data_IF_163962208921
#
_entry.id   IF_163962208921
#
_cell.length_a   1.000
_cell.length_b   1.000
_cell.length_c   1.000
_cell.angle_alpha   90.00
_cell.angle_beta   90.00
_cell.angle_gamma   90.00
#
_symmetry.space_group_name_H-M   'P 1'
#
loop_
_entity.id
_entity.type
_entity.pdbx_description
1 polymer ?
#
# COMPACT_ATOMS: atom_id res chain seq x y z
N UNK A 1 -4.67 -22.27 -5.12
CA UNK A 1 -5.04 -21.40 -6.34
C UNK A 1 -4.60 -20.09 -5.95
N UNK A 2 -5.05 -19.06 -6.99
CA UNK A 2 -4.84 -17.64 -7.62
C UNK A 2 -5.64 -17.14 -7.44
N UNK A 3 -5.69 -15.60 -6.71
CA UNK A 3 -6.89 -15.18 -6.87
C UNK A 3 -6.55 -13.94 -7.69
N UNK A 4 -7.57 -12.74 -8.37
CA UNK A 4 -7.51 -12.16 -9.24
C UNK A 4 -6.82 -10.65 -9.04
N UNK A 5 -6.13 -10.11 -9.58
CA UNK A 5 -5.52 -9.00 -9.45
C UNK A 5 -5.52 -7.75 -11.02
N UNK A 6 -5.78 -6.42 -10.27
CA UNK A 6 -5.50 -5.78 -12.16
C UNK A 6 -4.20 -6.04 -12.33
N UNK A 7 -3.76 -5.98 -13.74
CA UNK A 7 -2.56 -6.03 -14.75
C UNK A 7 -1.11 -5.95 -14.12
N UNK A 8 -0.53 -6.88 -13.83
CA UNK A 8 0.64 -6.48 -13.36
C UNK A 8 0.90 -5.89 -11.59
N UNK A 9 -0.33 -5.63 -11.50
CA UNK A 9 -0.22 -5.40 -9.93
C UNK A 9 -0.27 -3.46 -9.59
N UNK A 10 -0.47 -2.69 -10.93
CA UNK A 10 -0.20 -1.48 -11.20
C UNK A 10 -1.26 -0.42 -10.52
N UNK A 11 -2.57 -1.03 -10.34
CA UNK A 11 -3.84 -0.62 -9.57
C UNK A 11 -4.08 -0.44 -8.31
N UNK A 12 -4.45 0.38 -7.86
CA UNK A 12 -5.50 0.29 -6.21
C UNK A 12 -6.81 -0.31 -6.25
N UNK A 13 -7.05 -0.71 -7.35
CA UNK A 13 -8.25 -1.09 -7.75
C UNK A 13 -7.91 -2.74 -8.27
N UNK A 14 -8.85 -3.55 -8.52
CA UNK A 14 -8.96 -4.86 -8.93
C UNK A 14 -9.98 -5.07 -10.12
N UNK A 15 -9.85 -4.41 -11.54
CA UNK A 15 -10.69 -4.39 -12.52
C UNK A 15 -9.79 -4.90 -13.39
N UNK A 16 -9.01 -5.53 -13.67
CA UNK A 16 -8.18 -6.51 -15.14
C UNK A 16 -9.00 -6.57 -16.03
N UNK A 17 -9.16 -6.47 -17.31
CA UNK A 17 -9.75 -6.21 -18.23
C UNK A 17 -9.85 -8.04 -18.54
N UNK A 18 -8.75 -8.84 -18.50
CA UNK A 18 -8.49 -10.01 -18.54
C UNK A 18 -9.46 -10.90 -17.62
N UNK A 19 -9.79 -10.78 -16.92
CA UNK A 19 -10.51 -11.51 -15.60
C UNK A 19 -11.60 -10.45 -14.97
N UNK A 20 -11.76 -8.91 -15.37
CA UNK A 20 -12.71 -8.14 -14.75
C UNK A 20 -12.92 -8.15 -13.94
N UNK A 21 -13.65 -7.63 -12.83
CA UNK A 21 -13.88 -6.70 -11.47
C UNK A 21 -14.13 -7.78 -10.60
N UNK A 22 -13.08 -7.25 -9.85
CA UNK A 22 -13.05 -8.45 -8.16
C UNK A 22 -14.28 -7.50 -7.36
N UNK A 23 -15.21 -8.04 -7.08
CA UNK A 23 -16.44 -7.35 -6.33
C UNK A 23 -16.08 -7.32 -4.63
N UNK A 24 -16.41 -6.04 -4.08
CA UNK A 24 -16.64 -6.80 -2.43
C UNK A 24 -17.68 -7.59 -1.86
N UNK A 25 -17.27 -8.59 -1.41
CA UNK A 25 -18.25 -9.62 -0.91
C UNK A 25 -19.74 -9.37 -0.27
N UNK A 26 -19.25 -8.23 0.39
CA UNK A 26 -20.56 -7.66 0.64
C UNK A 26 -21.48 -6.55 0.36
N UNK A 27 -21.07 -6.17 -0.62
CA UNK A 27 -21.84 -4.65 -1.88
C UNK A 27 -20.56 -5.10 -2.97
N UNK A 28 -21.42 -5.92 -4.14
CA UNK A 28 -21.14 -5.76 -5.28
C UNK A 28 -20.86 -4.97 -6.07
N UNK A 29 -21.67 -3.84 -6.24
CA UNK A 29 -21.37 -2.67 -6.38
C UNK A 29 -20.04 -2.51 -6.47
N UNK A 30 -19.56 -2.41 -5.71
CA UNK A 30 -18.17 -1.52 -5.09
C UNK A 30 -16.86 -2.97 -5.36
N UNK A 31 -15.54 -2.62 -5.69
CA UNK A 31 -14.65 -2.71 -5.95
C UNK A 31 -13.92 -3.00 -4.28
N UNK A 32 -13.00 -4.90 -4.04
CA UNK A 32 -12.60 -4.93 -3.37
C UNK A 32 -11.45 -4.37 -3.52
N UNK A 33 -10.60 -3.22 -4.02
CA UNK A 33 -9.44 -2.81 -3.22
C UNK A 33 -8.36 -3.21 -4.70
N UNK A 34 -6.89 -2.83 -4.70
CA UNK A 34 -5.97 -3.55 -5.49
C UNK A 34 -4.86 -3.20 -4.85
N UNK A 35 -3.79 -3.83 -5.53
CA UNK A 35 -4.02 -4.97 -6.56
C UNK A 35 -4.03 -6.29 -5.98
N UNK A 36 -4.18 -6.56 -4.68
CA UNK A 36 -4.89 -8.05 -3.54
C UNK A 36 -6.07 -7.92 -3.83
N UNK A 37 -6.56 -7.43 -4.65
CA UNK A 37 -8.69 -7.08 -4.15
C UNK A 37 -9.24 -8.72 -3.89
N UNK A 38 -8.94 -9.56 -4.90
CA UNK A 38 -9.11 -11.33 -4.77
C UNK A 38 -8.53 -11.83 -3.57
N UNK A 39 -7.44 -11.39 -3.11
CA UNK A 39 -6.81 -12.08 -1.87
C UNK A 39 -7.74 -11.65 -0.69
N UNK A 40 -8.01 -9.94 -0.80
CA UNK A 40 -8.59 -9.90 0.22
C UNK A 40 -10.62 -10.31 0.37
N UNK A 41 -11.23 -10.53 -0.69
CA UNK A 41 -12.02 -10.61 -0.90
C UNK A 41 -12.09 -12.30 -0.77
N UNK A 42 -11.45 -12.95 -0.98
CA UNK A 42 -11.63 -14.40 -0.80
C UNK A 42 -11.35 -14.43 0.89
N UNK A 43 -10.47 -13.84 1.64
CA UNK A 43 -10.31 -13.84 2.81
C UNK A 43 -11.71 -13.39 3.83
N UNK A 44 -11.79 -12.31 3.55
CA UNK A 44 -13.16 -11.41 3.92
C UNK A 44 -14.76 -12.49 3.66
N UNK A 45 -14.77 -12.92 2.45
CA UNK A 45 -16.09 -14.08 2.36
C UNK A 45 -15.67 -14.93 3.11
N UNK A 46 -14.42 -15.51 3.61
CA UNK A 46 -14.34 -16.75 4.31
C UNK A 46 -14.50 -17.92 3.51
N UNK A 47 -13.70 -18.02 2.10
CA UNK A 47 -13.44 -18.83 1.56
C UNK A 47 -11.84 -19.29 1.82
N UNK A 48 -10.87 -18.89 2.60
CA UNK A 48 -9.90 -18.93 3.14
C UNK A 48 -9.40 -18.30 4.49
N UNK A 49 -8.52 -18.63 5.62
CA UNK A 49 -8.33 -18.42 6.28
C UNK A 49 -7.49 -17.26 6.53
N UNK A 50 -6.77 -17.20 4.99
CA UNK A 50 -5.68 -16.34 5.05
C UNK A 50 -5.12 -16.22 3.94
N UNK A 51 -4.82 -15.14 3.04
CA UNK A 51 -4.55 -15.36 1.99
C UNK A 51 -3.08 -14.27 1.46
N UNK A 52 -1.96 -14.82 0.64
CA UNK A 52 -0.78 -14.32 0.02
C UNK A 52 -1.46 -12.76 -0.56
N UNK A 53 -0.24 -11.97 -0.70
CA UNK A 53 -0.25 -10.91 -0.87
C UNK A 53 0.69 -9.67 -1.08
N UNK A 54 0.87 -8.59 -1.99
CA UNK A 54 1.98 -8.34 -2.02
C UNK A 54 1.41 -6.54 -2.16
N UNK A 55 2.55 -5.81 -1.57
CA UNK A 55 2.41 -4.06 -1.40
C UNK A 55 3.66 -3.41 -2.11
N UNK A 56 2.97 -2.60 -2.98
CA UNK A 56 4.14 -1.67 -3.60
C UNK A 56 4.11 -0.24 -3.48
N UNK A 57 2.32 0.03 -3.40
CA UNK A 57 2.38 1.07 -2.48
C UNK A 57 0.92 1.30 -1.94
N UNK A 58 0.54 0.72 -1.88
CA UNK A 58 -0.61 -0.20 -0.64
C UNK A 58 -1.60 -1.44 -0.90
N UNK A 59 -0.92 -2.17 -1.67
CA UNK A 59 -1.83 -2.87 -1.92
C UNK A 59 -2.11 -4.28 -1.34
N UNK A 60 -1.67 -4.34 -0.03
CA UNK A 60 -1.99 -4.93 1.24
C UNK A 60 -3.19 -4.11 1.73
N UNK A 61 -2.48 -3.04 2.14
CA UNK A 61 -3.60 -2.13 3.25
C UNK A 61 -4.65 -1.57 3.03
N UNK A 62 -4.75 -1.31 1.37
CA UNK A 62 -5.76 -0.95 0.83
C UNK A 62 -7.13 -1.59 0.79
N UNK A 63 -6.73 -2.97 0.06
CA UNK A 63 -7.78 -4.32 -0.15
C UNK A 63 -8.12 -4.49 1.54
N UNK A 64 -7.25 -4.33 2.59
CA UNK A 64 -7.53 -4.88 3.89
C UNK A 64 -8.96 -3.70 4.37
N UNK A 65 -8.22 -2.66 4.06
CA UNK A 65 -9.25 -1.57 4.53
C UNK A 65 -10.45 -1.59 4.57
N UNK A 66 -10.95 -2.10 2.55
CA UNK A 66 -11.91 -1.80 2.21
C UNK A 66 -12.54 -3.19 2.32
N UNK A 67 -11.79 -4.56 2.66
CA UNK A 67 -12.47 -5.57 3.43
C UNK A 67 -12.50 -5.63 4.74
N UNK A 68 -12.68 -5.24 5.89
CA UNK A 68 -12.21 -5.13 7.07
C UNK A 68 -11.66 -6.14 7.69
N UNK A 69 -10.41 -6.40 6.96
CA UNK A 69 -9.60 -7.01 7.47
C UNK A 69 -7.81 -6.78 7.82
N UNK A 70 -7.17 -7.50 8.78
CA UNK A 70 -5.95 -6.63 9.08
C UNK A 70 -4.67 -7.03 8.16
N UNK A 71 -4.15 -5.93 6.98
CA UNK A 71 -2.95 -6.03 6.47
C UNK A 71 -1.91 -5.40 6.76
N UNK A 72 -0.92 -6.05 7.20
CA UNK A 72 0.54 -6.22 7.23
C UNK A 72 1.60 -5.68 6.25
N UNK A 73 1.92 -4.66 5.99
CA UNK A 73 3.02 -4.65 5.29
C UNK A 73 4.23 -4.34 5.83
N UNK A 74 5.00 -5.29 5.70
CA UNK A 74 6.17 -5.62 6.71
C UNK A 74 7.77 -4.82 6.58
N UNK A 75 8.65 -4.25 7.03
CA UNK A 75 9.74 -3.50 7.02
C UNK A 75 10.43 -3.96 5.35
N UNK A 76 10.85 -3.77 4.96
CA UNK A 76 11.96 -3.80 3.27
C UNK A 76 12.71 -4.56 4.21
N UNK A 77 12.64 -5.96 3.82
CA UNK A 77 14.28 -7.19 4.00
C UNK A 77 13.42 -7.93 5.11
N UNK A 78 12.36 -7.76 5.41
CA UNK A 78 11.49 -8.58 6.62
C UNK A 78 10.95 -10.52 6.09
N UNK A 79 10.37 -10.34 4.97
CA UNK A 79 10.18 -11.41 3.83
C UNK A 79 11.24 -11.40 2.79
N UNK A 80 11.55 -12.55 3.09
CA UNK A 80 12.83 -12.75 2.05
C UNK A 80 11.97 -12.60 0.01
N UNK A 81 12.75 -12.29 -0.32
CA UNK A 81 12.63 -12.14 -2.10
C UNK A 81 13.63 -12.94 -2.87
N UNK A 82 13.83 -12.82 -4.12
CA UNK A 82 14.05 -13.82 -5.24
C UNK A 82 13.53 -14.99 -5.53
N UNK A 83 14.51 -16.19 -6.05
CA UNK A 83 15.65 -15.66 -6.76
C UNK A 83 16.31 -14.47 -8.11
N UNK A 84 14.58 -14.50 -9.14
CA UNK A 84 14.76 -14.10 -10.17
C UNK A 84 15.29 -12.26 -9.54
N UNK A 85 14.71 -11.66 -8.06
CA UNK A 85 14.95 -10.10 -8.49
C UNK A 85 14.89 -10.27 -7.10
N UNK A 86 15.67 -9.59 -6.14
CA UNK A 86 16.18 -8.61 -5.06
C UNK A 86 15.72 -7.67 -4.54
N UNK A 87 15.40 -6.81 -5.87
CA UNK A 87 14.96 -5.21 -5.51
C UNK A 87 13.63 -5.12 -5.94
N UNK A 88 12.73 -6.03 -5.85
CA UNK A 88 11.20 -5.74 -6.53
C UNK A 88 11.03 -4.30 -6.70
N UNK A 89 11.08 -3.66 -7.44
CA UNK A 89 10.33 -1.95 -7.48
C UNK A 89 11.83 -1.37 -6.46
N UNK A 90 12.66 -1.66 -6.30
CA UNK A 90 13.93 -1.20 -5.58
C UNK A 90 13.84 -1.05 -4.23
N UNK A 91 12.96 -1.77 -4.17
CA UNK A 91 12.69 -2.28 -2.69
C UNK A 91 11.46 -1.70 -1.90
N UNK A 92 10.08 -0.93 -2.90
CA UNK A 92 9.10 -0.72 -2.81
C UNK A 92 8.66 -2.06 -1.97
N UNK A 93 8.47 -2.59 -2.90
CA UNK A 93 7.76 -3.76 -3.11
C UNK A 93 7.90 -4.62 -1.91
N UNK A 94 6.75 -5.38 -1.24
CA UNK A 94 7.20 -6.21 -0.12
C UNK A 94 5.89 -7.23 0.12
N UNK A 95 6.39 -8.47 0.44
CA UNK A 95 5.06 -9.61 0.49
C UNK A 95 4.69 -10.16 1.79
N UNK A 96 3.50 -10.62 1.77
CA UNK A 96 2.99 -10.92 3.03
C UNK A 96 1.73 -11.30 2.92
N UNK A 97 0.77 -11.45 3.64
CA UNK A 97 -0.74 -11.90 3.55
C UNK A 97 -1.83 -10.85 4.32
N UNK A 98 -3.18 -11.34 3.75
CA UNK A 98 -4.31 -10.56 4.63
C UNK A 98 -4.74 -11.60 5.45
N UNK A 99 -5.32 -11.18 6.75
CA UNK A 99 -5.73 -12.14 7.54
C UNK A 99 -7.19 -11.23 8.30
N UNK A 100 -7.61 -12.06 9.38
CA UNK A 100 -8.81 -11.94 9.98
C UNK A 100 -8.16 -11.59 11.33
N UNK A 101 -7.29 -11.90 12.23
CA UNK A 101 -6.65 -11.91 13.41
C UNK A 101 -5.30 -11.37 13.38
N UNK A 102 -4.94 -11.05 14.16
CA UNK A 102 -3.83 -10.68 14.93
C UNK A 102 -2.69 -11.72 15.30
N UNK A 103 -3.09 -12.53 16.41
CA UNK A 103 -2.25 -13.68 16.20
C UNK A 103 -1.95 -14.37 14.92
N UNK A 104 -2.91 -14.79 14.15
CA UNK A 104 -2.21 -15.53 12.43
C UNK A 104 -1.60 -14.91 12.02
N UNK A 105 -1.74 -13.00 12.01
CA UNK A 105 -0.87 -11.97 11.24
C UNK A 105 0.86 -12.09 12.06
N UNK A 106 1.00 -12.47 13.09
CA UNK A 106 2.01 -12.73 14.57
C UNK A 106 2.94 -14.23 13.94
N UNK A 107 2.12 -15.36 14.11
CA UNK A 107 2.43 -16.44 13.47
C UNK A 107 3.27 -16.37 12.29
N UNK A 108 2.28 -15.76 10.98
CA UNK A 108 2.77 -15.95 9.62
C UNK A 108 3.85 -15.25 9.73
N UNK A 109 3.76 -13.76 10.47
CA UNK A 109 4.97 -13.18 10.34
C UNK A 109 6.76 -13.65 10.58
N UNK A 110 6.34 -14.58 11.50
CA UNK A 110 7.29 -15.55 12.72
C UNK A 110 7.69 -16.57 11.80
N UNK A 111 6.81 -17.34 10.69
CA UNK A 111 7.83 -17.92 10.10
C UNK A 111 8.50 -17.43 8.55
N UNK A 112 7.42 -16.29 8.59
CA UNK A 112 7.67 -16.34 7.04
C UNK A 112 9.41 -15.57 6.86
N UNK A 113 9.63 -14.48 8.06
CA UNK A 113 10.39 -13.38 8.24
C UNK A 113 12.08 -14.22 7.34
N UNK A 114 13.56 -13.95 7.31
CA UNK A 114 14.09 -14.64 6.69
C UNK A 114 15.14 -13.10 7.04
N UNK A 115 16.75 -13.65 7.71
CA UNK A 115 17.66 -13.02 7.13
C UNK A 115 17.90 -13.10 5.91
N UNK A 116 18.37 -12.41 4.55
CA UNK A 116 18.39 -12.75 3.81
C UNK A 116 19.54 -12.19 3.39
N UNK A 117 21.41 -12.71 3.05
CA UNK A 117 22.36 -12.30 2.52
C UNK A 117 22.96 -12.01 1.92
N UNK A 118 22.18 -12.13 0.58
CA UNK A 118 21.93 -12.07 -0.58
C UNK A 118 21.13 -10.32 -1.21
N UNK A 119 19.79 -10.59 -0.25
CA UNK A 119 19.43 -9.42 -0.42
C UNK A 119 20.39 -7.85 -0.41
N UNK A 120 19.56 -6.76 -0.76
CA UNK A 120 20.18 -5.55 -1.19
C UNK A 120 19.93 -4.79 0.57
N UNK A 121 18.78 -5.41 0.98
CA UNK A 121 18.35 -5.11 1.97
C UNK A 121 18.22 -5.57 3.23
N UNK A 122 18.84 -6.62 4.16
CA UNK A 122 18.56 -7.39 4.97
C UNK A 122 18.61 -7.03 6.23
N UNK A 123 17.63 -7.70 6.65
CA UNK A 123 16.92 -7.37 7.73
C UNK A 123 17.05 -8.20 9.15
N UNK A 124 17.31 -8.00 10.33
CA UNK A 124 17.50 -9.03 11.83
C UNK A 124 16.10 -9.83 11.90
N UNK A 125 15.84 -11.23 11.74
CA UNK A 125 14.98 -11.35 12.74
C UNK A 125 14.17 -10.64 13.87
N UNK A 126 12.99 -10.69 14.21
CA UNK A 126 12.42 -10.69 14.97
C UNK A 126 12.24 -11.59 15.81
N UNK A 127 12.76 -11.81 17.21
CA UNK A 127 12.75 -13.53 18.18
C UNK A 127 10.99 -13.28 18.70
N UNK A 128 10.89 -14.11 18.91
CA UNK A 128 9.81 -15.29 19.44
C UNK A 128 9.36 -14.47 20.46
N UNK A 129 10.13 -13.88 21.62
CA UNK A 129 9.45 -13.05 22.92
C UNK A 129 8.95 -11.94 22.42
N UNK A 130 9.92 -11.21 21.20
CA UNK A 130 9.47 -9.52 20.51
C UNK A 130 8.35 -9.91 19.59
N UNK A 131 7.85 -10.97 19.43
CA UNK A 131 6.34 -11.22 18.69
C UNK A 131 5.49 -11.01 19.51
N UNK A 132 5.50 -12.37 20.07
CA UNK A 132 4.74 -13.00 20.57
C UNK A 132 3.69 -12.52 22.77
N UNK A 133 5.20 -11.75 23.24
CA UNK A 133 5.47 -11.97 24.88
C UNK A 133 5.42 -10.25 24.73
N UNK A 134 5.99 -9.56 23.86
CA UNK A 134 6.03 -8.42 24.00
C UNK A 134 4.56 -7.29 24.17
N UNK A 135 4.96 -6.44 24.75
CA UNK A 135 3.67 -5.88 25.40
C UNK A 135 4.14 -4.14 25.59
N UNK A 136 3.15 -3.44 25.32
CA UNK A 136 3.49 -1.83 25.41
C UNK A 136 3.35 -1.73 26.99
N UNK A 137 4.96 -1.13 27.63
CA UNK A 137 4.91 -1.11 28.99
C UNK A 137 4.86 0.29 29.36
N UNK A 138 5.24 1.24 28.73
CA UNK A 138 4.95 2.94 28.78
C UNK A 138 4.27 3.37 27.40
N UNK A 139 3.27 4.52 28.11
CA UNK A 139 2.90 5.28 27.25
C UNK A 139 3.37 5.62 26.08
N UNK A 140 2.99 5.24 24.82
CA UNK A 140 3.77 5.42 23.66
C UNK A 140 3.31 7.26 23.11
N UNK A 141 4.14 7.53 22.31
CA UNK A 141 3.85 8.50 21.59
C UNK A 141 3.53 8.60 20.25
N UNK A 142 2.59 8.73 20.10
CA UNK A 142 1.91 9.04 18.73
C UNK A 142 1.73 10.34 17.86
N UNK A 143 2.24 10.04 16.91
CA UNK A 143 1.57 11.28 15.60
C UNK A 143 0.37 11.00 14.84
N UNK A 144 0.00 11.94 14.47
CA UNK A 144 -1.62 11.73 14.27
C UNK A 144 -1.76 12.56 13.09
N UNK A 145 -1.41 11.99 11.76
CA UNK A 145 -1.70 12.63 10.28
C UNK A 145 -2.91 12.61 10.20
N UNK A 146 -3.93 14.28 10.19
CA UNK A 146 -5.15 14.58 9.41
C UNK A 146 -5.74 14.33 8.25
N UNK A 147 -4.32 15.32 7.73
CA UNK A 147 -4.13 15.60 6.19
C UNK A 147 -3.83 14.79 4.99
N UNK A 148 -3.90 14.89 3.91
CA UNK A 148 -3.69 14.13 2.79
C UNK A 148 -2.07 14.82 2.42
N UNK A 149 -0.85 13.41 2.20
CA UNK A 149 -0.14 13.95 1.93
C UNK A 149 0.06 14.55 -0.05
N UNK A 150 -0.95 14.52 -0.10
CA UNK A 150 -0.91 14.42 -2.04
C UNK A 150 -1.88 16.39 -1.41
N UNK A 151 -2.21 16.86 -0.94
CA UNK A 151 -2.65 17.82 -0.72
C UNK A 151 -4.21 17.72 -1.19
N UNK A 152 -5.14 16.47 -1.28
CA UNK A 152 -6.37 16.42 -1.58
C UNK A 152 -7.09 16.59 -0.45
N UNK A 153 -8.38 16.80 -0.41
CA UNK A 153 -9.67 16.46 0.31
C UNK A 153 -9.39 15.42 1.47
N UNK A 154 -9.23 14.97 2.68
CA UNK A 154 -9.68 14.16 3.33
C UNK A 154 -11.26 14.03 4.06
N UNK A 155 -11.61 12.92 3.71
CA UNK A 155 -13.32 12.96 4.09
C UNK A 155 -13.74 12.57 5.49
N UNK A 156 -14.82 13.06 5.84
CA UNK A 156 -15.38 13.00 7.10
C UNK A 156 -15.20 11.55 7.44
N UNK A 157 -15.66 10.72 6.73
CA UNK A 157 -15.17 9.25 7.64
C UNK A 157 -14.00 8.79 7.52
N UNK A 158 -12.86 9.17 6.61
CA UNK A 158 -11.57 9.06 7.09
C UNK A 158 -10.92 9.79 8.29
N UNK A 159 -11.15 11.11 8.63
CA UNK A 159 -11.34 11.90 9.51
C UNK A 159 -12.09 11.43 11.20
N UNK A 160 -13.31 10.32 11.04
CA UNK A 160 -13.82 10.18 11.81
C UNK A 160 -12.99 8.60 12.69
N UNK A 161 -12.94 7.69 11.45
CA UNK A 161 -12.17 6.64 11.65
C UNK A 161 -10.41 6.90 12.67
N UNK A 162 -10.03 7.91 11.95
CA UNK A 162 -8.64 8.58 12.98
C UNK A 162 -8.77 8.92 13.91
N UNK A 163 -9.82 9.84 14.58
CA UNK A 163 -10.20 10.67 15.97
C UNK A 163 -10.93 9.26 17.01
N UNK A 164 -12.03 7.99 15.95
CA UNK A 164 -12.43 7.22 16.93
C UNK A 164 -10.99 5.93 17.27
N UNK A 165 -9.77 5.58 16.60
CA UNK A 165 -8.85 5.44 16.82
C UNK A 165 -7.55 5.74 17.96
N UNK A 166 -7.94 7.43 17.59
CA UNK A 166 -6.89 8.34 18.64
C UNK A 166 -7.59 7.96 19.65
N UNK A 167 -8.66 8.26 19.95
CA UNK A 167 -9.32 8.40 21.47
C UNK A 167 -9.15 7.35 21.79
N UNK A 168 -9.45 6.11 21.37
CA UNK A 168 -9.35 5.29 21.99
C UNK A 168 -7.48 5.08 22.65
N UNK A 169 -6.69 4.87 21.74
CA UNK A 169 -5.64 5.15 22.37
C UNK A 169 -4.77 6.25 23.18
N UNK A 170 -5.40 7.02 23.46
CA UNK A 170 -5.83 8.05 24.33
C UNK A 170 -6.46 7.31 25.93
N UNK A 171 -7.51 6.75 25.88
CA UNK A 171 -7.77 6.65 26.83
C UNK A 171 -6.88 5.12 27.18
N UNK A 172 -6.37 4.45 27.08
CA UNK A 172 -5.06 3.30 26.93
C UNK A 172 -3.66 4.36 27.61
N UNK A 173 -3.47 5.72 27.75
CA UNK A 173 -3.14 6.47 28.35
C UNK A 173 -1.97 7.27 27.42
N UNK A 174 -1.90 6.74 25.97
CA UNK A 174 -1.23 7.10 25.36
C UNK A 174 -0.95 8.69 24.90
N UNK A 175 -0.07 9.02 24.35
CA UNK A 175 0.49 10.54 24.12
C UNK A 175 0.18 10.47 22.51
N UNK A 176 -0.85 11.61 22.42
CA UNK A 176 -1.32 11.28 20.90
C UNK A 176 -1.24 13.11 20.66
N UNK A 177 -0.36 13.59 19.60
CA UNK A 177 0.08 14.66 18.86
C UNK A 177 -0.43 14.97 17.44
N UNK A 178 -1.36 16.22 17.06
CA UNK A 178 -1.78 16.57 15.93
C UNK A 178 -0.33 17.30 15.25
N UNK A 179 0.45 16.17 14.25
CA UNK A 179 1.81 16.59 13.41
C UNK A 179 1.35 16.96 11.86
N UNK A 180 1.60 17.97 11.43
CA UNK A 180 2.11 18.08 9.69
C UNK A 180 2.67 16.89 9.16
N UNK A 181 2.59 16.66 7.60
CA UNK A 181 2.96 15.83 6.89
C UNK A 181 4.55 15.93 6.94
N UNK A 182 5.47 15.08 7.47
CA UNK A 182 7.18 15.00 7.87
C UNK A 182 7.39 15.01 6.36
N UNK A 183 6.64 14.53 5.28
CA UNK A 183 7.70 14.59 3.53
C UNK A 183 6.76 15.17 3.02
N UNK A 184 7.51 15.96 1.68
CA UNK A 184 6.56 16.39 0.88
C UNK A 184 5.71 14.93 -0.05
N UNK A 185 5.07 14.90 -0.33
CA UNK A 185 3.52 13.81 -0.28
C UNK A 185 4.08 14.04 -2.08
N UNK A 186 3.74 15.11 -2.47
CA UNK A 186 3.30 15.19 -3.64
C UNK A 186 4.82 14.93 -4.46
N UNK A 187 5.98 15.29 -3.99
CA UNK A 187 7.43 14.85 -4.57
C UNK A 187 7.44 13.36 -4.45
N UNK A 188 7.13 12.85 -3.49
CA UNK A 188 7.57 11.18 -3.42
C UNK A 188 6.42 10.56 -4.16
N UNK A 189 5.54 10.57 -4.43
CA UNK A 189 4.10 10.44 -5.23
C UNK A 189 4.65 10.41 -6.33
N UNK A 190 5.52 11.30 -7.20
CA UNK A 190 5.69 11.76 -8.58
C UNK A 190 7.06 10.66 -8.55
N UNK A 191 7.80 10.50 -7.69
CA UNK A 191 8.96 9.60 -7.40
C UNK A 191 8.59 8.11 -7.78
N UNK A 192 7.50 8.02 -6.92
CA UNK A 192 7.07 6.65 -7.10
C UNK A 192 6.35 6.18 -8.42
N UNK A 193 5.97 7.13 -9.25
CA UNK A 193 5.23 6.92 -10.64
C UNK A 193 6.17 7.05 -11.56
N UNK A 194 7.33 8.05 -11.04
CA UNK A 194 8.58 7.26 -12.24
C UNK A 194 9.28 6.28 -12.16
N UNK A 195 9.27 5.80 -11.11
CA UNK A 195 9.87 4.20 -10.35
C UNK A 195 9.01 3.45 -11.10
N UNK A 196 7.81 3.51 -11.12
CA UNK A 196 6.85 2.62 -11.70
C UNK A 196 6.61 2.45 -13.69
N UNK A 197 7.34 3.62 -14.10
CA UNK A 197 7.35 3.38 -15.61
C UNK A 197 8.52 3.00 -15.83
N UNK A 198 9.71 2.53 -15.11
CA UNK A 198 10.91 2.85 -15.27
C UNK A 198 11.27 1.13 -15.18
N UNK A 199 10.76 0.63 -13.75
CA UNK A 199 10.20 -0.71 -13.70
C UNK A 199 9.53 -1.86 -14.88
N UNK A 200 8.46 -0.80 -15.18
CA UNK A 200 7.61 -1.53 -16.47
C UNK A 200 8.45 -1.40 -17.02
N UNK A 201 8.89 -0.72 -18.20
CA UNK A 201 9.98 -1.03 -18.67
C UNK A 201 11.27 -1.88 -18.94
N UNK A 202 11.83 -1.83 -18.46
CA UNK A 202 12.50 -2.78 -17.94
C UNK A 202 12.22 -4.47 -17.65
N UNK A 203 11.11 -4.08 -16.96
CA UNK A 203 10.28 -5.56 -16.94
C UNK A 203 9.74 -6.49 -18.44
N UNK A 204 9.38 -5.67 -19.59
CA UNK A 204 9.13 -5.97 -20.71
C UNK A 204 10.14 -6.01 -21.41
N UNK A 205 11.17 -5.35 -21.54
CA UNK A 205 12.38 -5.56 -22.00
C UNK A 205 12.96 -7.34 -22.13
N UNK A 206 12.48 -7.57 -20.81
CA UNK A 206 12.88 -9.46 -20.57
C UNK A 206 11.41 -10.15 -21.08
N UNK A 207 10.82 -8.97 -21.22
CA UNK A 207 9.63 -10.25 -21.92
C UNK A 207 9.14 -10.09 -23.14
N UNK A 208 9.45 -8.90 -23.99
CA UNK A 208 10.42 -8.90 -25.52
C UNK A 208 11.10 -9.85 -25.96
N UNK A 209 12.53 -10.01 -25.16
CA UNK A 209 13.46 -10.91 -25.30
C UNK A 209 12.73 -12.52 -25.25
N UNK A 210 11.98 -12.96 -24.52
CA UNK A 210 11.15 -14.04 -24.25
C UNK A 210 10.24 -14.42 -25.13
N UNK A 211 9.54 -13.41 -25.39
CA UNK A 211 8.46 -13.39 -26.95
C UNK A 211 9.51 -13.00 -28.72
N UNK A 212 10.23 -12.62 -28.62
CA UNK A 212 11.25 -12.84 -29.87
C UNK A 212 10.93 -11.42 -30.71
N UNK A 213 9.91 -10.69 -30.07
CA UNK A 213 9.41 -9.66 -30.89
C UNK A 213 9.15 -8.10 -29.61
N UNK A 214 9.05 -6.87 -30.31
CA UNK A 214 8.29 -5.66 -29.53
C UNK A 214 7.18 -5.74 -29.07
N UNK A 215 6.83 -5.29 -27.97
CA UNK A 215 5.66 -5.05 -27.46
C UNK A 215 5.13 -4.03 -28.41
N UNK A 216 3.39 -4.48 -28.29
CA UNK A 216 2.02 -3.14 -28.77
C UNK A 216 1.50 -3.40 -27.79
N UNK A 217 0.84 -2.23 -28.19
CA UNK A 217 -0.77 -1.64 -27.51
C UNK A 217 -1.67 -2.76 -27.49
N UNK A 218 -1.91 -3.42 -28.10
CA UNK A 218 -2.47 -4.53 -28.06
C UNK A 218 -2.32 -5.51 -27.23
N UNK A 219 -0.99 -5.82 -26.31
CA UNK A 219 -0.38 -6.82 -25.65
C UNK A 219 -0.59 -6.27 -24.24
N UNK A 220 -0.85 -5.54 -24.05
CA UNK A 220 -1.46 -4.71 -22.42
C UNK A 220 -2.66 -3.41 -22.00
N UNK A 221 -2.97 -3.70 -21.08
CA UNK A 221 -3.55 -2.49 -20.92
C UNK A 221 -3.71 -0.78 -20.94
N UNK A 222 -4.12 -0.18 -21.53
CA UNK A 222 -3.87 1.20 -21.73
C UNK A 222 -3.22 1.69 -20.43
N UNK A 223 -3.15 2.00 -19.23
CA UNK A 223 -2.46 2.40 -18.14
C UNK A 223 -1.14 1.77 -17.92
N UNK A 224 -1.02 0.33 -18.23
CA UNK A 224 0.19 -0.59 -18.58
C UNK A 224 1.02 0.05 -19.83
N UNK A 225 0.35 0.45 -20.80
CA UNK A 225 1.19 0.79 -21.74
C UNK A 225 1.82 2.50 -21.92
N UNK A 226 0.57 3.09 -21.58
CA UNK A 226 1.46 4.61 -20.88
C UNK A 226 2.65 4.74 -19.95
N UNK A 227 2.43 3.33 -19.27
CA UNK A 227 3.92 3.79 -18.30
C UNK A 227 4.97 2.67 -19.00
N UNK A 228 5.34 1.97 -19.91
CA UNK A 228 5.89 0.98 -20.57
C UNK A 228 6.66 2.52 -21.78
N UNK A 229 5.62 3.08 -22.43
CA UNK A 229 5.98 4.52 -23.27
C UNK A 229 6.98 5.09 -22.20
N UNK A 230 6.28 5.43 -21.22
CA UNK A 230 6.91 6.47 -20.53
C UNK A 230 8.33 6.08 -20.12
N UNK A 231 8.64 4.87 -19.41
CA UNK A 231 9.38 4.51 -18.52
C UNK A 231 10.95 4.53 -20.08
N UNK A 232 10.18 3.67 -21.13
CA UNK A 232 11.88 3.54 -21.70
C UNK A 232 12.46 5.24 -22.21
N UNK A 233 12.03 6.25 -21.79
CA UNK A 233 12.38 7.61 -22.37
C UNK A 233 12.92 8.22 -20.86
N UNK A 234 13.20 8.24 -19.30
CA UNK A 234 13.54 8.28 -18.38
C UNK A 234 15.05 8.45 -18.66
N UNK A 235 15.36 8.94 -18.31
CA UNK A 235 17.28 9.05 -18.26
C UNK A 235 17.63 8.45 -16.98
N UNK A 236 18.59 7.89 -16.92
CA UNK A 236 19.54 6.81 -15.86
C UNK A 236 19.92 7.64 -14.89
N UNK A 237 19.88 8.82 -14.95
CA UNK A 237 20.29 10.36 -14.00
C UNK A 237 19.07 10.65 -13.12
N UNK A 238 18.20 10.92 -13.96
CA UNK A 238 17.01 11.30 -12.97
C UNK A 238 16.30 9.82 -12.30
N UNK A 239 16.49 9.06 -12.29
CA UNK A 239 16.24 7.75 -11.79
C UNK A 239 17.18 7.68 -10.76
N UNK A 240 18.57 7.72 -10.98
CA UNK A 240 19.79 7.63 -10.11
C UNK A 240 19.15 8.91 -8.66
N UNK A 241 18.91 10.14 -9.33
CA UNK A 241 18.10 10.97 -7.95
C UNK A 241 16.97 10.29 -7.39
N UNK A 242 16.15 10.06 -8.44
CA UNK A 242 14.72 9.28 -7.77
C UNK A 242 15.36 8.71 -6.85
N UNK A 243 16.28 7.73 -6.56
CA UNK A 243 16.92 6.58 -5.15
C UNK A 243 17.08 7.35 -4.29
N UNK A 244 17.77 8.48 -4.48
CA UNK A 244 18.58 9.62 -3.61
C UNK A 244 17.56 10.25 -3.10
N UNK A 245 16.27 10.37 -3.62
CA UNK A 245 15.23 11.00 -2.84
C UNK A 245 14.71 10.37 -1.92
N UNK A 246 14.40 8.56 -2.23
CA UNK A 246 13.88 7.85 -1.47
C UNK A 246 14.80 7.51 -0.38
N UNK A 247 16.21 7.96 -0.45
CA UNK A 247 17.29 7.77 0.80
C UNK A 247 16.71 8.42 1.73
N UNK A 248 16.58 9.72 1.21
CA UNK A 248 16.35 11.17 1.88
C UNK A 248 15.38 11.13 2.58
N UNK A 249 13.83 10.27 1.70
CA UNK A 249 12.85 10.53 2.88
C UNK A 249 12.68 9.15 3.87
N UNK A 250 13.63 8.15 3.73
CA UNK A 250 13.67 7.09 4.69
C UNK A 250 14.40 7.69 5.76
N UNK A 251 15.61 8.73 5.49
CA UNK A 251 16.47 9.24 6.72
C UNK A 251 15.87 10.30 7.19
N UNK A 252 14.63 10.73 6.87
CA UNK A 252 13.74 11.46 7.44
C UNK A 252 13.20 11.12 8.19
N UNK A 253 12.23 10.11 8.14
CA UNK A 253 11.06 9.27 8.40
C UNK A 253 12.05 8.55 10.15
N UNK A 254 13.81 8.06 9.65
CA UNK A 254 14.21 7.91 11.02
C UNK A 254 14.33 9.17 11.81
N UNK A 255 14.73 9.95 11.33
CA UNK A 255 14.70 10.75 12.59
C UNK A 255 13.45 11.31 12.89
N UNK A 256 12.18 11.34 12.32
CA UNK A 256 10.98 11.47 12.93
C UNK A 256 10.82 10.54 14.14
N UNK A 257 10.89 9.08 14.15
CA UNK A 257 10.78 8.21 14.83
C UNK A 257 11.26 8.20 16.13
N UNK A 258 12.40 9.31 16.28
CA UNK A 258 13.29 9.44 17.57
C UNK A 258 11.96 10.33 18.37
N UNK A 259 11.52 10.76 18.24
CA UNK A 259 10.40 11.77 18.42
C UNK A 259 9.06 11.37 19.13
N UNK A 260 8.46 10.47 17.74
CA UNK A 260 7.23 9.17 17.91
C UNK A 260 7.44 7.92 17.78
N UNK A 261 7.18 7.31 18.51
CA UNK A 261 6.64 5.59 18.21
C UNK A 261 6.07 5.19 17.13
N UNK A 262 4.73 6.00 16.87
CA UNK A 262 4.19 5.50 15.64
C UNK A 262 3.41 6.74 15.30
N UNK A 263 2.82 6.60 14.17
CA UNK A 263 1.90 7.68 13.56
C UNK A 263 0.74 6.45 13.33
N UNK A 264 -0.58 7.48 12.77
CA UNK A 264 -1.37 6.89 13.27
C UNK A 264 -2.25 7.63 11.72
N UNK A 265 -2.91 6.71 10.85
CA UNK A 265 -3.53 7.69 9.53
C UNK A 265 -4.40 6.82 9.48
N UNK A 266 -5.41 7.61 8.53
CA UNK A 266 -6.56 6.65 7.93
C UNK A 266 -6.00 5.84 7.08
N UNK A 267 -6.65 4.62 6.79
CA UNK A 267 -5.21 3.36 5.82
C UNK A 267 -5.99 3.40 4.20
N UNK A 268 -7.42 4.65 3.77
CA UNK A 268 -7.92 4.93 2.81
C UNK A 268 -8.68 5.57 3.17
N UNK A 269 -8.78 6.97 2.21
CA UNK A 269 -9.26 8.18 2.30
C UNK A 269 -10.73 8.33 2.35
N UNK A 270 -11.46 7.19 1.73
CA UNK A 270 -12.79 6.89 1.42
C UNK A 270 -13.01 5.14 1.68
N UNK A 271 -14.18 4.77 1.68
CA UNK A 271 -14.71 3.74 1.63
C UNK A 271 -14.32 2.85 0.23
N UNK A 272 -14.59 1.41 0.16
CA UNK A 272 -14.63 1.17 -1.59
C UNK A 272 -14.93 1.46 -2.40
N UNK A 273 -14.54 2.02 -3.31
CA UNK A 273 -15.29 2.87 -4.62
C UNK A 273 -16.24 1.60 -5.82
N UNK A 274 -17.41 2.48 -6.39
CA UNK A 274 -17.94 2.01 -6.86
C UNK A 274 -17.01 1.33 -8.32
N UNK A 275 -17.47 0.20 -8.98
CA UNK A 275 -16.89 -0.22 -10.19
C UNK A 275 -16.80 1.09 -11.69
N UNK A 276 -15.93 1.29 -11.96
CA UNK A 276 -15.98 2.37 -13.26
C UNK A 276 -15.31 3.94 -12.71
N UNK A 277 -15.56 3.97 -11.02
CA UNK A 277 -15.07 5.16 -10.33
C UNK A 277 -13.75 6.00 -10.83
N UNK A 278 -12.64 5.16 -11.00
CA UNK A 278 -11.61 6.01 -12.06
C UNK A 278 -11.49 5.51 -13.60
N UNK A 279 -12.58 5.66 -14.14
CA UNK A 279 -12.67 5.68 -15.84
C UNK A 279 -12.05 6.63 -16.33
N UNK A 280 -10.94 6.65 -17.47
CA UNK A 280 -10.28 7.96 -17.88
C UNK A 280 -11.37 8.71 -18.68
N UNK A 281 -11.40 9.87 -19.08
CA UNK A 281 -12.14 10.45 -19.94
C UNK A 281 -11.36 10.17 -21.42
N UNK A 282 -12.07 10.59 -22.41
CA UNK A 282 -11.53 10.20 -23.83
C UNK A 282 -10.16 10.56 -24.05
N UNK A 283 -10.35 11.87 -24.03
CA UNK A 283 -8.94 12.76 -23.96
C UNK A 283 -8.24 12.20 -23.74
N UNK A 284 -8.17 12.04 -22.16
CA UNK A 284 -7.05 11.24 -21.57
C UNK A 284 -6.37 9.98 -22.26
N UNK A 285 -7.62 8.84 -22.17
CA UNK A 285 -7.36 7.97 -23.04
C UNK A 285 -6.58 8.02 -24.39
N UNK A 286 -6.88 8.94 -24.93
CA UNK A 286 -6.55 9.37 -26.59
C UNK A 286 -5.01 9.50 -26.11
N UNK A 287 -4.38 10.43 -25.33
CA UNK A 287 -3.31 10.87 -24.92
C UNK A 287 -2.18 10.10 -24.37
N UNK A 288 -3.12 9.01 -23.66
CA UNK A 288 -2.09 7.89 -23.09
C UNK A 288 -1.70 6.92 -24.22
N UNK A 289 -2.69 6.75 -25.37
CA UNK A 289 -2.38 5.73 -26.38
C UNK A 289 -1.05 6.39 -27.37
N UNK A 290 -1.01 7.69 -27.19
CA UNK A 290 0.21 8.59 -28.38
C UNK A 290 1.21 8.72 -27.43
N UNK A 291 1.20 8.52 -26.45
CA UNK A 291 2.58 8.90 -25.28
C UNK A 291 3.75 9.42 -25.65
N UNK A 292 4.22 8.78 -27.08
CA UNK A 292 5.56 9.09 -28.08
C UNK A 292 5.16 10.33 -28.50
N UNK A 293 3.86 10.98 -28.53
CA UNK A 293 4.41 12.30 -29.27
C UNK A 293 4.55 13.25 -28.06
N UNK A 294 4.90 13.37 -27.03
CA UNK A 294 5.32 14.10 -25.57
C UNK A 294 6.49 13.99 -25.42
N UNK A 295 6.97 15.24 -24.73
CA UNK A 295 8.05 14.89 -24.44
C UNK A 295 7.92 14.07 -22.80
N UNK A 296 9.31 14.38 -22.30
CA UNK A 296 9.43 13.39 -21.26
C UNK A 296 8.54 13.79 -20.12
N UNK A 297 8.85 15.08 -19.90
CA UNK A 297 8.04 15.79 -18.84
C UNK A 297 6.91 15.81 -19.15
N UNK A 298 5.88 15.86 -20.45
CA UNK A 298 4.57 15.92 -20.44
C UNK A 298 3.94 14.34 -20.24
N UNK A 299 4.98 13.50 -20.59
CA UNK A 299 4.42 12.14 -20.06
C UNK A 299 4.30 11.60 -18.85
N UNK A 300 5.39 12.35 -17.99
CA UNK A 300 5.20 12.15 -16.40
C UNK A 300 3.86 12.66 -16.00
N UNK A 301 3.50 13.88 -16.80
CA UNK A 301 2.37 14.75 -16.27
C UNK A 301 1.33 14.00 -16.34
N UNK A 302 1.05 13.13 -17.71
CA UNK A 302 0.05 12.16 -17.92
C UNK A 302 -0.01 10.86 -17.28
N UNK A 303 1.05 10.45 -16.84
CA UNK A 303 1.55 9.55 -15.82
C UNK A 303 0.35 10.21 -14.34
N UNK A 304 0.71 11.16 -13.72
CA UNK A 304 0.26 11.93 -12.65
C UNK A 304 -0.98 11.74 -12.82
N UNK A 305 -1.37 12.51 -13.93
CA UNK A 305 -3.24 12.16 -14.08
C UNK A 305 -3.84 11.25 -14.40
N UNK A 306 -3.32 10.16 -15.12
CA UNK A 306 -4.16 9.08 -15.22
C UNK A 306 -4.23 8.39 -13.22
N UNK A 307 -3.71 8.57 -13.19
CA UNK A 307 -3.74 8.00 -11.50
C UNK A 307 -3.97 9.19 -10.32
N UNK A 308 -4.20 10.40 -10.90
CA UNK A 308 -4.97 11.46 -9.81
C UNK A 308 -5.80 10.90 -8.85
N UNK A 309 -7.02 10.26 -9.44
CA UNK A 309 -8.29 10.40 -8.73
C UNK A 309 -8.30 8.88 -7.57
N UNK A 310 -7.28 8.01 -8.36
CA UNK A 310 -7.21 7.08 -7.60
C UNK A 310 -6.20 6.73 -6.31
N UNK A 311 -5.07 8.04 -6.79
CA UNK A 311 -4.68 8.14 -5.88
C UNK A 311 -4.90 8.97 -4.33
N UNK A 312 -5.95 10.15 -4.94
CA UNK A 312 -6.62 10.86 -3.64
C UNK A 312 -7.66 10.07 -3.27
N UNK A 313 -8.11 8.72 -3.41
CA UNK A 313 -8.76 7.86 -3.00
C UNK A 313 -8.28 6.97 -1.74
N UNK A 314 -6.72 6.86 -1.79
CA UNK A 314 -5.86 6.11 -0.87
C UNK A 314 -4.43 7.09 -1.06
N UNK A 315 -4.87 8.02 0.11
CA UNK A 315 -3.15 9.07 -0.45
C UNK A 315 -2.19 8.48 0.68
N UNK A 316 -2.43 7.70 1.55
CA UNK A 316 -1.31 7.34 3.26
C UNK A 316 -0.52 6.21 2.92
N UNK A 317 -0.80 5.45 2.00
CA UNK A 317 0.04 4.23 1.67
C UNK A 317 0.80 4.31 1.13
N UNK A 318 1.80 4.68 0.01
CA UNK A 318 2.72 4.82 -0.47
C UNK A 318 3.88 5.03 0.24
N UNK A 319 4.00 5.81 0.98
CA UNK A 319 5.31 6.56 1.82
C UNK A 319 5.82 5.50 2.60
N UNK A 320 5.55 4.45 3.43
CA UNK A 320 5.68 3.70 3.87
C UNK A 320 6.73 1.85 2.91
N UNK A 321 6.02 2.63 1.86
CA UNK A 321 7.05 1.76 0.53
C UNK A 321 8.13 2.56 0.38
N UNK A 322 8.28 3.37 0.23
CA UNK A 322 9.44 4.49 -0.42
C UNK A 322 10.71 4.41 0.94
N UNK A 323 9.88 4.59 2.20
CA UNK A 323 10.97 4.71 3.05
C UNK A 323 11.52 3.62 3.81
N UNK A 324 10.83 2.33 3.62
CA UNK A 324 10.81 0.90 3.79
C UNK A 324 10.28 0.59 5.24
N UNK A 325 9.36 1.66 6.14
CA UNK A 325 8.87 1.25 7.28
C UNK A 325 8.00 0.45 7.39
N UNK A 326 7.46 -0.19 8.32
CA UNK A 326 6.28 -1.41 8.62
C UNK A 326 5.23 -0.79 8.30
N UNK A 327 4.28 -0.71 8.22
CA UNK A 327 2.70 -0.51 8.20
C UNK A 327 1.91 -1.64 8.37
N UNK A 328 0.61 -1.28 8.97
CA UNK A 328 -0.50 -1.87 9.43
C UNK A 328 -1.61 -1.06 9.41
N UNK A 329 -2.80 -1.99 8.26
CA UNK A 329 -3.40 -1.47 8.51
C UNK A 329 -5.23 -2.32 8.99
N UNK A 330 -5.54 -1.51 10.08
CA UNK A 330 -6.65 -2.53 10.90
C UNK A 330 -7.95 -1.94 10.99
N UNK A 331 -9.29 -2.87 11.04
CA UNK A 331 -10.30 -2.38 10.71
C UNK A 331 -10.86 -2.01 11.54
N UNK A 332 -11.19 -0.74 11.91
CA UNK A 332 -11.61 0.04 13.10
C UNK A 332 -12.62 0.54 13.14
N UNK A 333 -12.91 1.03 11.96
CA UNK A 333 -14.39 1.76 11.39
C UNK A 333 -15.12 1.46 10.26
N UNK A 334 -16.24 1.45 10.76
CA UNK A 334 -17.65 1.45 9.50
C UNK A 334 -18.32 2.93 9.50
N UNK A 335 -18.44 3.25 8.08
CA UNK A 335 -19.01 4.01 7.61
C UNK A 335 -20.37 4.19 8.25
N UNK A 336 -21.47 5.29 7.67
CA UNK A 336 -22.91 5.09 8.38
C UNK A 336 -23.44 4.18 7.66
N UNK A 337 -22.91 3.60 6.17
CA UNK A 337 -23.90 2.76 5.38
C UNK A 337 -23.09 1.15 5.51
N UNK A 338 -22.15 1.56 6.40
CA UNK A 338 -21.70 0.19 6.99
C UNK A 338 -20.50 -0.55 6.55
N UNK A 339 -19.77 -0.22 5.40
CA UNK A 339 -18.33 0.15 4.61
C UNK A 339 -17.72 0.03 5.20
N UNK A 340 -16.62 -1.11 5.80
CA UNK A 340 -15.49 -0.97 6.17
C UNK A 340 -14.30 0.19 6.09
N UNK A 341 -13.60 1.04 6.77
CA UNK A 341 -12.48 2.09 6.85
C UNK A 341 -11.66 1.96 7.82
N UNK A 342 -10.49 1.67 7.53
CA UNK A 342 -9.62 1.28 8.40
C UNK A 342 -8.51 1.90 8.90
N UNK A 343 -7.85 1.97 9.74
CA UNK A 343 -6.97 3.14 9.97
C UNK A 343 -5.76 2.54 9.70
N UNK A 344 -4.43 3.28 9.72
CA UNK A 344 -3.30 2.83 9.05
C UNK A 344 -1.97 2.85 10.28
N UNK A 345 -1.46 2.32 11.19
CA UNK A 345 -0.24 2.55 12.08
C UNK A 345 0.97 2.27 11.28
N UNK A 346 1.76 3.47 11.20
CA UNK A 346 3.04 3.13 10.99
C UNK A 346 4.11 3.31 11.64
N UNK A 347 5.40 2.34 11.96
CA UNK A 347 6.38 2.43 13.10
C UNK A 347 7.71 2.21 12.48
N UNK A 348 8.66 2.78 13.24
CA UNK A 348 10.34 2.99 12.67
C UNK A 348 10.67 1.42 12.16
N UNK A 349 11.64 1.38 11.22
CA UNK A 349 12.00 0.17 10.20
C UNK A 349 12.43 -0.86 11.26
N UNK A 350 11.67 -1.98 10.96
CA UNK A 350 11.81 -3.14 11.77
C UNK A 350 11.37 -3.38 13.48
N UNK A 351 10.10 -2.72 13.24
CA UNK A 351 9.48 -2.59 14.52
C UNK A 351 7.78 -2.99 14.23
N UNK A 352 7.94 -4.10 13.61
CA UNK A 352 6.14 -4.52 14.00
C UNK A 352 5.76 -5.21 14.70
N UNK A 353 6.93 -5.65 15.53
CA UNK A 353 6.52 -6.36 17.07
C UNK A 353 5.48 -5.38 18.36
N UNK A 354 5.91 -3.64 17.59
CA UNK A 354 5.15 -2.42 18.48
C UNK A 354 3.98 -2.89 17.46
N UNK A 355 3.76 -2.85 16.30
CA UNK A 355 2.55 -2.62 15.40
C UNK A 355 1.77 -3.71 15.56
N UNK A 356 2.35 -5.14 16.32
CA UNK A 356 1.22 -6.02 16.25
C UNK A 356 0.66 -6.13 17.65
N UNK A 357 1.42 -5.54 18.60
CA UNK A 357 1.07 -4.89 20.25
C UNK A 357 -0.01 -4.27 20.14
N UNK A 358 -0.04 -2.77 19.62
CA UNK A 358 -1.13 -1.93 19.33
C UNK A 358 -1.96 -2.85 18.43
N UNK A 359 -2.04 -2.98 17.56
CA UNK A 359 -3.21 -4.09 17.10
C UNK A 359 -4.24 -4.60 17.86
N UNK A 360 -2.92 -5.87 18.52
CA UNK A 360 -3.67 -6.79 19.39
C UNK A 360 -4.72 -6.07 20.53
N UNK A 361 -4.22 -5.09 21.16
CA UNK A 361 -4.47 -4.29 22.42
C UNK A 361 -6.10 -3.79 21.88
N UNK A 362 -6.49 -3.32 20.20
CA UNK A 362 -7.02 -3.11 19.27
C UNK A 362 -8.29 -4.28 19.61
N UNK A 363 -7.60 -5.63 19.15
CA UNK A 363 -8.16 -6.76 19.08
C UNK A 363 -8.70 -7.42 20.23
N UNK A 364 -8.02 -7.20 21.42
CA UNK A 364 -8.76 -7.66 22.60
C UNK A 364 -9.70 -6.87 23.26
N UNK A 365 -9.85 -5.39 23.22
CA UNK A 365 -10.83 -4.38 23.49
C UNK A 365 -11.93 -4.44 22.52
N UNK A 366 -12.19 -5.27 21.50
CA UNK A 366 -13.10 -5.22 20.67
C UNK A 366 -13.22 -4.20 19.83
N UNK A 367 -12.47 -3.56 19.54
CA UNK A 367 -12.07 -2.44 18.46
C UNK A 367 -12.21 -2.46 17.21
N UNK A 368 -12.31 -3.66 16.55
CA UNK A 368 -12.48 -4.52 15.26
C UNK A 368 -13.69 -4.08 14.61
N UNK A 369 -14.30 -3.59 13.69
CA UNK A 369 -15.29 -3.61 13.42
C UNK A 369 -15.24 -4.12 12.08
N UNK A 370 -16.09 -5.56 11.65
CA UNK A 370 -15.80 -6.20 10.45
C UNK A 370 -17.27 -5.87 9.94
N UNK A 371 -17.40 -6.10 8.49
CA UNK A 371 -18.27 -6.08 7.54
C UNK A 371 -19.64 -6.89 8.39
N UNK A 372 -20.81 -5.92 7.82
CA UNK A 372 -21.95 -7.01 8.12
C UNK A 372 -22.58 -7.66 7.01
N UNK A 373 -22.71 -8.86 6.79
CA UNK A 373 -23.34 -9.30 5.62
C UNK A 373 -24.49 -9.40 5.65
N UNK A 374 -25.56 -8.84 4.47
CA UNK A 374 -26.83 -9.00 4.88
C UNK A 374 -27.23 -10.15 3.79
#
# INVERSE_FOLDING_TARGET
GRTNTPEFGFKNISDGQLHGNVNLPFDHSRNAGGSSGGAAAAVSSGMVPIAGASDGGGSIRIPASFNGLIGLKPSRGRIPVGPSSYRGWQGASSHFALTKSVRDTKRLLYYLQSYQVESPFPLKKLSKESLFEFSVSKPLKIAVLMDSPLKTKVSSEAKAAIKEAADFLSQKGNHLELVEQPLDGIHSMKTYCMMNSVETAAMFDDIEKSLGRSMEFSDMELMTWAMYQSGQRVLAKDYSKLLDSWDQFAATMARFHENYDLILTAATNQPAPFHGQFDLDETLQKQLRHMGEFSVSEQQDLIWKMFEDSMAWTPFTHQPNLTGQPSLAIPTHLTKEGLPLGVQLTAAKGREDLLLAVAELFEKEKQFKGPVYH
#
